data_IF_609964244737
#
_entry.id   IF_609964244737
#
_cell.length_a   1.000
_cell.length_b   1.000
_cell.length_c   1.000
_cell.angle_alpha   90.00
_cell.angle_beta   90.00
_cell.angle_gamma   90.00
#
_symmetry.space_group_name_H-M   'P 1'
#
loop_
_entity.id
_entity.type
_entity.pdbx_description
1 polymer ?
#
# COMPACT_ATOMS: atom_id res chain seq x y z
N UNK A 1 18.21 -36.84 -4.10
CA UNK A 1 17.14 -36.83 -2.69
C UNK A 1 16.70 -35.44 -2.76
N UNK A 2 15.52 -35.94 -4.33
CA UNK A 2 14.62 -34.52 -4.44
C UNK A 2 13.96 -34.42 -3.37
N UNK A 3 13.66 -32.94 -2.71
CA UNK A 3 13.06 -32.58 -1.88
C UNK A 3 11.68 -32.46 -2.15
N UNK A 4 10.53 -32.43 -1.50
CA UNK A 4 9.11 -32.72 -1.48
C UNK A 4 8.82 -31.18 -1.68
N UNK A 5 8.94 -30.71 -2.73
CA UNK A 5 7.83 -29.38 -2.94
C UNK A 5 6.48 -29.67 -2.63
N UNK A 6 6.38 -29.42 -1.42
CA UNK A 6 5.06 -29.45 -0.65
C UNK A 6 4.16 -28.26 -1.35
N UNK A 7 3.47 -29.03 -2.54
CA UNK A 7 2.18 -28.18 -3.05
C UNK A 7 1.54 -27.83 -1.77
N UNK A 8 1.61 -26.97 -1.02
CA UNK A 8 0.58 -26.44 -0.37
C UNK A 8 -0.57 -25.51 -1.26
N UNK A 9 -1.71 -26.29 -1.72
CA UNK A 9 -2.95 -25.48 -2.07
C UNK A 9 -3.42 -24.40 -1.30
N UNK A 10 -2.49 -23.30 -1.77
CA UNK A 10 -2.70 -22.48 -1.64
C UNK A 10 -4.85 -22.26 -1.31
N UNK A 11 -5.38 -22.49 -0.34
CA UNK A 11 -6.72 -22.46 -0.64
C UNK A 11 -7.27 -21.15 -1.38
N UNK A 12 -8.18 -21.43 -2.19
CA UNK A 12 -8.82 -20.11 -3.09
C UNK A 12 -9.08 -18.92 -2.50
N UNK A 13 -9.79 -19.11 -1.43
CA UNK A 13 -9.88 -17.89 -0.02
C UNK A 13 -8.79 -16.96 0.09
N UNK A 14 -7.62 -17.59 0.17
CA UNK A 14 -6.40 -16.75 0.69
C UNK A 14 -6.08 -15.96 -0.66
N UNK A 15 -5.98 -16.20 -2.06
CA UNK A 15 -5.63 -15.68 -2.73
C UNK A 15 -7.08 -14.62 -3.30
N UNK A 16 -8.44 -14.57 -2.81
CA UNK A 16 -9.38 -13.53 -2.78
C UNK A 16 -9.02 -12.54 -1.44
N UNK A 17 -8.61 -12.67 -0.53
CA UNK A 17 -8.25 -12.53 0.96
C UNK A 17 -6.93 -11.22 0.28
N UNK A 18 -6.21 -12.05 -0.33
CA UNK A 18 -4.96 -11.20 -0.09
C UNK A 18 -5.10 -10.08 -1.83
N UNK A 19 -6.05 -10.41 -2.66
CA UNK A 19 -6.32 -9.23 -3.61
C UNK A 19 -7.37 -7.95 -2.75
N UNK A 20 -7.85 -8.54 -2.11
CA UNK A 20 -9.00 -7.63 -1.54
C UNK A 20 -7.96 -6.74 -0.54
N UNK A 21 -7.06 -7.62 0.35
CA UNK A 21 -6.08 -6.65 1.08
C UNK A 21 -5.51 -5.88 0.12
N UNK A 22 -4.95 -5.78 -0.86
CA UNK A 22 -4.00 -5.64 -1.55
C UNK A 22 -4.48 -4.18 -2.21
N UNK A 23 -6.05 -4.19 -2.63
CA UNK A 23 -6.78 -3.47 -3.42
C UNK A 23 -6.39 -1.80 -2.15
N UNK A 24 -7.42 -2.71 -1.14
CA UNK A 24 -7.72 -1.97 0.00
C UNK A 24 -6.52 -0.60 0.67
N UNK A 25 -5.18 -1.87 0.72
CA UNK A 25 -3.94 -1.42 1.29
C UNK A 25 -3.85 -0.09 -0.09
N UNK A 26 -3.71 -0.31 -1.35
CA UNK A 26 -3.36 0.59 -2.37
C UNK A 26 -4.37 2.27 -1.94
N UNK A 27 -5.46 1.73 -1.88
CA UNK A 27 -6.47 2.73 -1.98
C UNK A 27 -6.29 3.53 -0.41
N UNK A 28 -6.25 2.88 0.54
CA UNK A 28 -5.51 3.69 2.10
C UNK A 28 -4.24 4.29 1.28
N UNK A 29 -3.74 3.76 0.95
CA UNK A 29 -1.85 4.32 0.18
C UNK A 29 -1.92 6.02 -0.46
N UNK A 30 -2.76 5.56 -1.24
CA UNK A 30 -3.62 6.79 -2.07
C UNK A 30 -4.29 8.06 -1.40
N UNK A 31 -4.98 7.64 -0.92
CA UNK A 31 -6.01 8.47 0.39
C UNK A 31 -4.35 8.93 1.48
N UNK A 32 -4.08 8.66 1.29
CA UNK A 32 -2.76 9.16 2.95
C UNK A 32 -1.53 10.35 1.71
N UNK A 33 -1.34 9.57 0.58
CA UNK A 33 -0.55 10.77 -0.07
C UNK A 33 -1.15 12.03 -0.42
N UNK A 34 -2.22 11.68 -1.36
CA UNK A 34 -3.86 12.65 -1.30
C UNK A 34 -3.57 13.60 -0.01
N UNK A 35 -3.96 13.54 0.84
CA UNK A 35 -4.32 14.08 2.23
C UNK A 35 -2.90 15.04 2.30
N UNK A 36 -1.70 14.49 2.14
CA UNK A 36 -0.63 14.45 2.98
C UNK A 36 0.03 15.80 1.61
N UNK A 37 -0.56 15.52 0.55
CA UNK A 37 0.04 16.58 -0.41
C UNK A 37 -1.02 17.68 -0.38
N UNK A 38 -2.40 17.37 -0.26
CA UNK A 38 -3.12 18.57 0.00
C UNK A 38 -2.96 19.34 1.14
N UNK A 39 -2.40 18.66 2.65
CA UNK A 39 -2.22 19.36 3.74
C UNK A 39 -0.65 20.05 3.60
N UNK A 40 0.25 19.63 2.66
CA UNK A 40 1.44 20.20 1.91
C UNK A 40 1.33 21.66 1.68
N UNK A 41 -0.25 21.51 0.45
CA UNK A 41 -0.60 22.86 -0.20
C UNK A 41 -1.26 23.97 0.63
N UNK A 42 -2.33 23.33 1.44
CA UNK A 42 -2.99 24.15 2.28
C UNK A 42 -3.09 23.64 4.04
N UNK A 43 -2.35 24.27 4.94
CA UNK A 43 -1.73 24.18 6.48
C UNK A 43 -3.58 23.47 6.82
N UNK A 44 -4.66 24.24 6.46
CA UNK A 44 -5.91 24.61 6.99
C UNK A 44 -6.41 23.62 6.64
N UNK A 45 -6.25 22.46 5.44
CA UNK A 45 -6.60 21.33 5.15
C UNK A 45 -7.27 20.67 6.45
N UNK A 46 -8.26 19.80 6.69
CA UNK A 46 -8.82 18.45 7.20
C UNK A 46 -9.02 17.35 6.17
N UNK A 47 -8.28 16.41 6.82
CA UNK A 47 -8.60 14.95 6.05
C UNK A 47 -10.10 14.52 6.45
N UNK A 48 -10.90 13.76 6.13
CA UNK A 48 -12.04 13.03 6.48
C UNK A 48 -11.54 12.13 7.52
N UNK A 49 -9.97 11.75 7.98
CA UNK A 49 -9.74 10.53 8.30
C UNK A 49 -9.38 11.10 10.00
N UNK A 50 -9.56 12.51 10.41
CA UNK A 50 -9.37 13.43 11.14
C UNK A 50 -10.07 13.44 11.97
N UNK A 51 -10.32 12.44 13.20
CA UNK A 51 -11.72 11.98 13.75
C UNK A 51 -11.90 13.16 15.39
N UNK A 52 -10.50 13.27 15.38
CA UNK A 52 -10.84 13.96 16.84
C UNK A 52 -9.33 14.97 16.66
N UNK A 53 -9.02 15.84 17.55
CA UNK A 53 -7.79 16.52 18.08
C UNK A 53 -6.56 15.40 18.54
N UNK A 54 -7.16 13.78 19.11
CA UNK A 54 -6.39 12.99 19.46
C UNK A 54 -5.85 12.03 18.62
N UNK A 55 -6.88 11.92 17.45
CA UNK A 55 -7.14 10.73 16.36
C UNK A 55 -6.97 11.74 14.95
N UNK A 56 -5.77 12.13 14.43
CA UNK A 56 -5.39 13.35 13.27
C UNK A 56 -4.65 12.58 12.18
N UNK A 57 -4.68 11.65 11.59
CA UNK A 57 -4.10 11.56 10.39
C UNK A 57 -3.48 12.20 9.82
N UNK A 58 -3.82 13.38 9.34
CA UNK A 58 -2.89 15.14 8.77
C UNK A 58 -1.77 15.57 9.66
N UNK A 59 -1.79 15.41 10.95
CA UNK A 59 -0.75 15.51 11.83
C UNK A 59 0.57 14.35 11.56
N UNK A 60 -0.20 12.88 11.52
CA UNK A 60 0.86 12.13 11.62
C UNK A 60 1.54 11.79 10.34
N UNK A 61 0.57 12.06 8.97
CA UNK A 61 1.52 12.06 7.41
C UNK A 61 2.24 13.61 7.40
N UNK A 62 2.21 14.57 8.27
CA UNK A 62 2.65 15.70 7.84
C UNK A 62 4.32 15.40 8.80
N UNK A 63 3.76 14.33 9.55
CA UNK A 63 5.45 14.99 10.75
C UNK A 63 6.91 14.06 9.84
N UNK A 64 7.57 14.28 10.20
CA UNK A 64 9.10 13.88 9.88
C UNK A 64 9.03 12.36 9.83
N UNK A 65 8.11 11.77 9.99
CA UNK A 65 8.24 10.14 10.12
C UNK A 65 7.03 9.99 8.95
N UNK A 66 6.53 10.79 8.11
CA UNK A 66 5.63 10.21 7.02
C UNK A 66 6.28 10.49 6.05
N UNK A 67 7.67 10.79 6.15
CA UNK A 67 8.69 10.80 4.79
C UNK A 67 9.72 10.13 5.11
N UNK A 68 9.86 9.05 4.16
CA UNK A 68 11.20 8.39 4.23
C UNK A 68 11.51 7.65 5.36
N UNK A 69 10.09 6.76 6.53
CA UNK A 69 10.13 7.06 7.84
C UNK A 69 11.28 7.23 8.58
N UNK A 70 11.36 8.70 8.40
CA UNK A 70 12.17 9.82 8.87
C UNK A 70 13.27 9.12 9.35
N UNK A 71 13.96 8.07 8.80
CA UNK A 71 15.03 7.79 8.71
C UNK A 71 16.10 7.60 7.34
N UNK A 72 15.10 7.97 6.10
CA UNK A 72 15.82 8.01 4.95
C UNK A 72 16.57 9.20 4.38
N UNK A 73 15.45 10.29 5.51
CA UNK A 73 16.68 11.49 5.16
C UNK A 73 17.77 11.67 5.58
N UNK A 74 17.95 10.83 6.61
CA UNK A 74 19.59 10.62 7.21
C UNK A 74 20.24 10.05 7.30
N UNK A 75 20.14 8.77 6.28
CA UNK A 75 20.90 8.06 5.39
C UNK A 75 20.98 8.02 4.26
N UNK A 76 20.28 9.07 3.13
CA UNK A 76 20.71 9.02 2.04
C UNK A 76 21.04 10.94 1.65
N UNK A 77 20.30 11.11 2.68
CA UNK A 77 20.47 13.09 2.15
C UNK A 77 19.32 13.50 1.82
N UNK A 78 18.60 14.70 2.53
CA UNK A 78 17.50 15.08 1.53
C UNK A 78 17.19 15.50 0.70
N UNK A 79 18.27 15.63 -0.74
CA UNK A 79 17.99 15.77 -1.87
C UNK A 79 17.66 14.13 -2.32
N UNK A 80 17.82 13.19 -2.31
CA UNK A 80 17.97 12.05 -2.75
C UNK A 80 16.11 11.26 -3.31
N UNK A 81 16.00 11.01 -4.19
CA UNK A 81 14.48 10.83 -4.55
C UNK A 81 13.75 9.69 -3.75
N UNK A 82 15.06 8.94 -2.87
CA UNK A 82 13.95 7.94 -2.14
C UNK A 82 13.71 9.35 -0.62
N UNK A 83 13.06 10.49 -0.65
CA UNK A 83 12.84 11.42 0.57
C UNK A 83 10.76 10.87 0.24
N UNK A 84 10.93 10.35 -0.34
CA UNK A 84 9.50 10.33 -0.87
C UNK A 84 8.65 9.70 0.29
N UNK A 85 7.02 10.51 0.20
CA UNK A 85 5.86 9.96 1.28
C UNK A 85 5.83 8.25 1.68
N UNK A 86 5.51 8.33 2.91
CA UNK A 86 5.53 6.20 3.29
C UNK A 86 4.38 5.74 2.49
N UNK A 87 3.66 6.77 2.27
CA UNK A 87 2.77 5.77 1.10
C UNK A 87 2.78 5.47 -0.52
N UNK A 88 4.03 5.95 -0.98
CA UNK A 88 4.65 5.53 -2.09
C UNK A 88 5.22 3.92 -2.10
N UNK A 89 5.90 3.83 -1.05
CA UNK A 89 6.34 2.46 -0.25
C UNK A 89 5.25 1.25 -0.33
N UNK A 90 4.22 2.28 0.51
CA UNK A 90 2.74 1.63 0.11
C UNK A 90 2.37 1.31 -0.72
N UNK A 91 2.04 1.84 -1.58
CA UNK A 91 1.88 1.38 -2.96
C UNK A 91 2.68 0.62 -3.46
N UNK A 92 3.68 0.80 -3.59
CA UNK A 92 4.99 0.28 -4.25
C UNK A 92 5.09 -1.71 -3.83
N UNK A 93 4.35 -1.68 -2.23
CA UNK A 93 4.83 -2.87 -1.55
C UNK A 93 3.28 -3.72 -1.77
N UNK A 94 2.12 -3.11 -2.26
CA UNK A 94 1.31 -3.56 -2.72
C UNK A 94 1.09 -4.22 -4.04
N UNK A 95 1.84 -2.79 -5.04
CA UNK A 95 1.65 -3.12 -6.10
C UNK A 95 2.46 -4.49 -6.10
N UNK A 96 3.87 -4.51 -6.09
CA UNK A 96 4.43 -6.26 -5.83
C UNK A 96 3.59 -7.21 -5.37
N UNK A 97 3.19 -6.89 -3.97
CA UNK A 97 2.16 -7.99 -3.85
C UNK A 97 1.44 -8.80 -5.06
N UNK A 98 1.06 -7.98 -5.33
CA UNK A 98 -0.17 -8.42 -6.75
C UNK A 98 0.37 -8.93 -7.60
N UNK A 99 1.54 -8.23 -7.78
CA UNK A 99 2.60 -8.65 -9.10
C UNK A 99 2.85 -10.46 -8.95
N UNK A 100 3.37 -10.11 -7.24
CA UNK A 100 3.64 -11.63 -7.44
C UNK A 100 2.32 -12.73 -7.07
N UNK A 101 1.14 -11.90 -7.02
CA UNK A 101 -0.20 -12.70 -6.78
C UNK A 101 -0.81 -12.80 -8.17
N UNK A 102 -0.41 -12.25 -9.21
CA UNK A 102 -1.08 -12.29 -10.70
C UNK A 102 -0.20 -13.17 -10.99
N UNK A 103 1.35 -13.60 -10.79
CA UNK A 103 1.85 -15.05 -11.79
C UNK A 103 1.10 -16.01 -11.03
N UNK A 104 0.32 -15.84 -10.22
CA UNK A 104 -0.85 -17.39 -10.34
C UNK A 104 -2.00 -17.39 -10.73
N UNK A 105 -2.14 -16.28 -11.15
CA UNK A 105 -3.30 -15.91 -12.19
C UNK A 105 -3.71 -15.85 -13.77
N UNK A 106 -3.37 -16.62 -14.40
CA UNK A 106 -4.03 -16.65 -15.81
C UNK A 106 -5.35 -16.53 -15.51
N UNK A 107 -6.32 -15.45 -16.01
CA UNK A 107 -7.88 -15.12 -15.71
C UNK A 107 -8.61 -16.64 -15.89
N UNK A 108 -8.77 -17.25 -14.57
CA UNK A 108 -9.85 -18.20 -15.22
C UNK A 108 -11.35 -17.34 -15.24
N UNK A 109 -11.51 -16.33 -15.98
CA UNK A 109 -12.87 -15.63 -16.23
C UNK A 109 -13.10 -15.37 -17.56
N UNK A 110 -13.91 -16.37 -18.15
CA UNK A 110 -14.53 -16.82 -19.09
C UNK A 110 -15.04 -18.12 -19.92
N UNK A 111 -15.25 -19.12 -18.91
CA UNK A 111 -16.19 -20.32 -19.72
C UNK A 111 -16.66 -21.14 -18.59
N UNK A 112 -17.84 -20.53 -17.96
CA UNK A 112 -18.98 -21.27 -16.86
C UNK A 112 -19.93 -20.72 -16.94
N UNK A 113 -20.08 -20.23 -18.28
CA UNK A 113 -21.63 -20.33 -18.81
C UNK A 113 -22.25 -21.44 -19.42
N UNK A 114 -23.03 -22.50 -18.68
CA UNK A 114 -24.09 -23.07 -18.88
C UNK A 114 -23.34 -24.43 -20.99
N UNK A 115 -23.94 -25.47 -19.89
CA UNK A 115 -25.33 -25.76 -20.45
C UNK A 115 -25.10 -27.07 -19.19
#
# INVERSE_FOLDING_TARGET
>A
MAAPVLRVSTPRWERIARFLVCLLGIMLSLYAFHVEREKARDPSYKAMCDVSSSVSCSKVFSSRWGRGFGLLGSIFGNDNALNQPNSVYGIAFYAFQLLLGKMSFYPESTSDTFP
#
